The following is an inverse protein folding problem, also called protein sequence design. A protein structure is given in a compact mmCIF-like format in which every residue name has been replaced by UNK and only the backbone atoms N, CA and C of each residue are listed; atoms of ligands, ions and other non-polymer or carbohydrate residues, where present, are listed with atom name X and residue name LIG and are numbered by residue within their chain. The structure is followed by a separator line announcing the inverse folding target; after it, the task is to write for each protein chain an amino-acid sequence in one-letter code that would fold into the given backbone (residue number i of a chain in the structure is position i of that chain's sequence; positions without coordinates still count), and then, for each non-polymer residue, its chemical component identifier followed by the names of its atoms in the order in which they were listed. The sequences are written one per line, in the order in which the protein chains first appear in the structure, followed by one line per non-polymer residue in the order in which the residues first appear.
data_IF_064219673178
#
_entry.id   IF_064219673178
#
_cell.length_a   1.000
_cell.length_b   1.000
_cell.length_c   1.000
_cell.angle_alpha   90.00
_cell.angle_beta   90.00
_cell.angle_gamma   90.00
#
_symmetry.space_group_name_H-M   'P 1'
#
loop_
_entity.id
_entity.type
_entity.pdbx_description
1 polymer ?
#
# COMPACT_ATOMS: atom_id res chain seq x y z
N UNK A 1 12.37 42.81 67.42
CA UNK A 1 12.05 41.14 67.14
C UNK A 1 10.67 41.32 66.81
N UNK A 2 10.38 41.47 65.65
CA UNK A 2 9.50 41.17 64.84
C UNK A 2 9.37 40.18 64.04
N UNK A 3 8.36 38.80 64.09
CA UNK A 3 8.40 37.66 63.26
C UNK A 3 7.30 38.25 62.18
N UNK A 4 7.51 38.00 60.90
CA UNK A 4 6.48 37.97 59.63
C UNK A 4 6.61 36.65 59.46
N UNK A 5 5.36 36.00 59.48
CA UNK A 5 5.14 34.59 59.20
C UNK A 5 4.70 34.52 57.59
N UNK A 6 6.60 34.23 56.69
CA UNK A 6 5.12 33.97 55.16
C UNK A 6 4.83 32.87 55.57
N UNK A 7 3.49 32.80 55.09
CA UNK A 7 2.57 31.68 54.46
C UNK A 7 3.48 31.28 52.85
N UNK A 8 4.09 29.98 52.76
CA UNK A 8 4.11 29.42 51.37
C UNK A 8 2.73 28.34 51.74
N UNK A 9 2.42 28.85 50.50
CA UNK A 9 0.99 28.33 50.00
C UNK A 9 2.17 26.77 49.03
N UNK A 10 2.30 25.91 49.91
CA UNK A 10 2.64 24.78 49.02
C UNK A 10 1.35 24.38 48.37
N UNK A 11 1.18 24.82 46.74
CA UNK A 11 0.26 24.05 45.93
C UNK A 11 0.58 22.44 46.12
N UNK A 12 -0.30 21.83 45.87
CA UNK A 12 0.25 20.09 46.19
C UNK A 12 -0.02 20.04 44.25
N UNK A 13 0.99 19.74 43.26
CA UNK A 13 1.06 19.15 42.62
C UNK A 13 0.36 17.92 42.10
N UNK A 14 -0.59 17.70 42.10
CA UNK A 14 -1.82 16.98 42.08
C UNK A 14 -0.78 16.40 40.32
N UNK A 15 0.08 14.68 40.49
CA UNK A 15 0.56 13.82 39.54
C UNK A 15 -0.96 13.32 38.89
N UNK A 16 -1.43 14.14 37.70
CA UNK A 16 -2.65 13.57 37.33
C UNK A 16 -1.77 12.36 36.71
N UNK A 17 -2.35 10.98 37.08
CA UNK A 17 -1.64 9.83 36.64
C UNK A 17 -3.00 9.84 35.40
N UNK A 18 -2.76 10.01 34.26
CA UNK A 18 -3.46 9.97 33.17
C UNK A 18 -3.56 8.05 33.22
N UNK A 19 -4.94 7.83 33.61
CA UNK A 19 -5.25 6.07 33.35
C UNK A 19 -4.91 6.35 32.08
N UNK A 20 -4.30 5.43 31.90
CA UNK A 20 -4.88 5.01 30.16
C UNK A 20 -6.04 4.25 29.71
N UNK A 21 -6.22 4.09 28.58
CA UNK A 21 -7.40 3.07 28.38
C UNK A 21 -7.32 1.78 28.87
N UNK A 22 -9.20 1.13 28.99
CA UNK A 22 -8.62 -0.23 29.29
C UNK A 22 -7.98 -1.00 28.34
N UNK A 23 -7.81 -2.15 28.90
CA UNK A 23 -6.94 -3.42 28.48
C UNK A 23 -7.67 -4.05 26.87
N UNK A 24 -8.66 -3.40 26.73
CA UNK A 24 -9.50 -3.32 25.35
C UNK A 24 -9.68 -2.34 24.68
N UNK A 25 -8.93 -1.64 24.43
CA UNK A 25 -9.27 -0.07 24.26
C UNK A 25 -7.46 0.32 24.16
N UNK A 26 -7.28 0.83 22.75
CA UNK A 26 -6.43 2.05 22.45
C UNK A 26 -6.78 2.83 22.27
N UNK A 27 -6.18 3.97 22.65
CA UNK A 27 -6.54 5.95 22.64
C UNK A 27 -5.60 6.29 21.65
N UNK A 28 -6.27 6.95 20.88
CA UNK A 28 -5.57 8.10 19.97
C UNK A 28 -5.70 9.55 20.52
N UNK A 29 -5.05 9.90 20.98
CA UNK A 29 -5.02 11.69 21.32
C UNK A 29 -3.96 12.42 20.85
N UNK A 30 -4.44 13.76 20.04
CA UNK A 30 -3.38 14.82 19.69
C UNK A 30 -4.17 15.91 19.65
N UNK A 31 -3.42 17.09 19.05
CA UNK A 31 -3.21 18.10 18.91
C UNK A 31 -2.71 18.60 17.33
N UNK A 32 -3.38 19.07 16.38
CA UNK A 32 -2.83 19.44 14.91
C UNK A 32 -3.22 21.36 14.78
N UNK A 33 -1.64 21.54 15.05
CA UNK A 33 -2.29 23.23 14.77
C UNK A 33 -2.06 23.98 13.57
N UNK A 34 -3.38 24.96 13.50
CA UNK A 34 -3.27 25.59 12.29
C UNK A 34 -5.18 25.02 11.75
N UNK A 35 -5.62 23.93 12.44
CA UNK A 35 -6.64 23.57 11.87
C UNK A 35 -7.91 23.90 13.23
N UNK A 36 -9.15 24.05 12.60
CA UNK A 36 -10.38 24.46 13.87
C UNK A 36 -11.15 23.04 14.14
N UNK A 37 -11.81 22.50 13.10
CA UNK A 37 -12.30 21.47 12.00
C UNK A 37 -11.92 20.37 11.20
N UNK A 38 -11.79 19.43 11.47
CA UNK A 38 -11.27 18.17 10.52
C UNK A 38 -11.87 17.18 11.06
N UNK A 39 -11.73 16.18 9.75
CA UNK A 39 -12.04 14.43 9.72
C UNK A 39 -10.85 13.76 9.49
N UNK A 40 -10.80 13.02 10.22
CA UNK A 40 -9.42 11.91 10.00
C UNK A 40 -9.91 10.44 10.01
N UNK A 41 -9.74 10.10 8.45
CA UNK A 41 -10.19 8.66 8.61
C UNK A 41 -9.23 7.76 9.12
N UNK A 42 -9.56 6.87 9.81
CA UNK A 42 -8.69 5.86 10.13
C UNK A 42 -8.94 4.55 10.20
N UNK A 43 -7.92 3.62 9.72
CA UNK A 43 -8.65 2.41 8.93
C UNK A 43 -7.49 1.42 9.24
N UNK A 44 -7.36 0.14 9.18
CA UNK A 44 -6.56 -1.03 9.39
C UNK A 44 -6.43 -1.87 7.56
N UNK A 45 -4.95 -2.08 7.04
CA UNK A 45 -4.33 -1.94 6.76
C UNK A 45 -5.09 -3.28 5.76
N UNK A 46 -5.56 -4.30 6.69
CA UNK A 46 -6.23 -5.27 5.77
C UNK A 46 -6.80 -5.56 7.45
N UNK A 47 -8.20 -6.68 6.94
CA UNK A 47 -9.11 -6.79 7.74
C UNK A 47 -8.31 -8.23 8.59
N UNK A 48 -8.66 -7.57 10.37
CA UNK A 48 -8.04 -8.10 11.94
C UNK A 48 -8.90 -8.53 12.13
N UNK A 49 -9.15 -10.27 12.96
CA UNK A 49 -9.92 -10.46 14.07
C UNK A 49 -9.79 -9.81 15.27
N UNK A 50 -8.48 -8.59 15.54
CA UNK A 50 -8.19 -7.58 16.54
C UNK A 50 -9.92 -6.65 17.00
N UNK A 51 -9.55 -6.24 15.58
CA UNK A 51 -11.18 -4.91 15.45
C UNK A 51 -12.14 -5.20 14.58
N UNK A 52 -12.25 -6.16 13.85
CA UNK A 52 -12.80 -6.68 12.53
C UNK A 52 -12.81 -5.84 11.33
N UNK A 53 -11.35 -4.78 10.82
CA UNK A 53 -11.23 -4.10 10.40
C UNK A 53 -12.04 -2.89 9.70
N UNK A 54 -13.01 -2.04 10.90
CA UNK A 54 -13.74 -0.90 10.58
C UNK A 54 -12.85 0.24 9.92
N UNK A 55 -13.18 1.00 9.20
CA UNK A 55 -12.89 2.30 8.69
C UNK A 55 -13.65 3.10 10.16
N UNK A 56 -12.85 3.78 10.48
CA UNK A 56 -13.26 5.06 11.54
C UNK A 56 -13.77 6.51 11.01
N UNK A 57 -14.10 7.41 11.47
CA UNK A 57 -13.46 8.88 11.04
C UNK A 57 -13.45 9.53 12.65
N UNK A 58 -12.09 10.31 12.81
CA UNK A 58 -11.48 11.33 14.09
C UNK A 58 -11.97 12.16 13.66
N UNK A 59 -12.85 13.33 14.78
CA UNK A 59 -13.28 14.46 14.42
C UNK A 59 -12.52 15.10 15.19
N UNK A 60 -11.78 16.24 14.82
CA UNK A 60 -11.09 17.42 15.56
C UNK A 60 -12.24 18.91 15.80
N UNK A 61 -11.68 19.21 17.51
CA UNK A 61 -12.24 20.16 17.83
C UNK A 61 -11.35 21.28 18.10
N UNK A 62 -11.13 22.41 17.59
CA UNK A 62 -9.92 23.02 17.99
C UNK A 62 -8.47 22.65 17.47
N UNK A 63 -8.17 21.76 16.62
CA UNK A 63 -7.02 20.99 16.35
C UNK A 63 -6.72 19.69 17.45
N UNK A 64 -7.56 19.79 18.24
CA UNK A 64 -7.75 18.72 19.33
C UNK A 64 -8.52 18.10 18.88
N UNK A 65 -7.93 16.24 19.61
CA UNK A 65 -9.05 14.97 19.43
C UNK A 65 -8.52 13.48 20.42
N UNK A 66 -9.04 13.35 20.60
CA UNK A 66 -9.78 12.36 21.70
C UNK A 66 -10.63 10.82 20.85
N UNK A 67 -9.62 9.46 20.37
CA UNK A 67 -10.21 8.81 19.90
C UNK A 67 -10.04 7.39 20.18
N UNK A 68 -10.53 6.56 21.07
CA UNK A 68 -11.16 5.22 22.04
C UNK A 68 -11.23 4.03 20.47
N UNK A 69 -10.18 3.50 19.79
CA UNK A 69 -10.26 2.35 19.27
C UNK A 69 -10.57 0.85 19.65
N UNK A 70 -12.04 -0.08 20.18
CA UNK A 70 -11.88 -0.93 20.65
C UNK A 70 -11.34 -1.68 20.19
N UNK A 71 -10.05 -2.87 20.56
CA UNK A 71 -8.99 -3.40 20.08
C UNK A 71 -8.55 -4.83 20.95
N UNK A 72 -8.67 -6.14 20.90
CA UNK A 72 -8.02 -7.45 21.08
C UNK A 72 -6.59 -7.73 21.55
N UNK A 73 -6.09 -7.20 20.60
CA UNK A 73 -4.72 -6.93 20.19
C UNK A 73 -3.59 -5.70 19.69
N UNK A 74 -2.64 -5.69 19.61
CA UNK A 74 -1.71 -4.95 18.94
C UNK A 74 -2.12 -4.85 17.38
N UNK A 75 -2.54 -3.41 17.09
CA UNK A 75 -3.29 -2.78 15.73
C UNK A 75 -2.35 -2.05 14.85
N UNK A 76 -1.87 -1.87 13.66
CA UNK A 76 -1.27 -1.15 12.48
C UNK A 76 -2.60 -0.81 12.05
N UNK A 77 -2.55 0.43 12.26
CA UNK A 77 -3.78 1.80 11.58
C UNK A 77 -2.78 2.77 10.78
N UNK A 78 -3.60 2.95 9.66
CA UNK A 78 -3.26 3.90 8.82
C UNK A 78 -4.34 5.17 9.09
N UNK A 79 -3.83 6.92 9.39
CA UNK A 79 -4.43 7.70 9.22
C UNK A 79 -4.87 8.32 7.96
N UNK A 80 -5.33 8.86 7.41
CA UNK A 80 -5.55 9.44 6.57
C UNK A 80 -5.95 11.15 6.79
N UNK A 81 -5.38 12.40 6.40
CA UNK A 81 -5.74 13.25 6.20
C UNK A 81 -6.41 14.24 4.96
N UNK A 82 -7.22 15.24 5.27
CA UNK A 82 -7.77 15.61 4.36
C UNK A 82 -7.00 15.99 2.85
N UNK A 83 -5.60 16.42 3.16
CA UNK A 83 -4.72 16.66 2.11
C UNK A 83 -4.20 15.43 1.27
N UNK A 84 -4.96 13.86 2.09
CA UNK A 84 -4.36 12.61 1.49
C UNK A 84 -3.01 12.03 1.73
N UNK A 85 -2.11 12.63 3.11
CA UNK A 85 -1.08 12.41 3.33
C UNK A 85 -1.78 11.63 4.61
N UNK A 86 -0.75 10.62 4.47
CA UNK A 86 -0.50 9.35 5.40
C UNK A 86 0.06 9.33 6.79
N UNK A 87 -0.49 8.54 7.72
CA UNK A 87 0.49 8.39 8.82
C UNK A 87 -0.19 6.83 9.35
N UNK A 88 0.80 6.05 9.30
CA UNK A 88 0.55 4.20 9.79
C UNK A 88 1.38 4.28 11.66
N UNK A 89 0.41 4.14 12.34
CA UNK A 89 1.22 3.87 13.70
C UNK A 89 0.55 2.70 14.46
N UNK A 90 0.60 2.12 15.82
CA UNK A 90 0.40 0.78 16.30
C UNK A 90 -0.29 1.28 17.49
N UNK A 91 -1.48 0.77 17.09
CA UNK A 91 -2.61 1.33 18.36
C UNK A 91 -2.27 -0.56 19.61
N UNK A 92 -1.77 0.01 20.68
CA UNK A 92 -2.24 -1.36 21.60
C UNK A 92 -3.11 -1.05 22.52
N UNK A 93 -3.76 -2.32 22.89
CA UNK A 93 -4.74 -2.17 24.00
C UNK A 93 -4.40 -1.77 25.00
N UNK A 94 -4.84 -1.14 25.91
CA UNK A 94 -4.34 -0.43 27.01
C UNK A 94 -3.40 0.53 27.11
N UNK A 95 -3.05 1.42 25.91
CA UNK A 95 -1.75 2.19 25.50
C UNK A 95 -2.45 3.50 25.09
N UNK A 96 -1.62 4.45 24.95
CA UNK A 96 -2.27 5.64 24.48
C UNK A 96 -1.20 6.35 23.87
N UNK A 97 -1.42 6.55 22.42
CA UNK A 97 -0.63 7.46 21.72
C UNK A 97 -1.19 8.94 21.38
N UNK A 98 0.13 9.39 21.65
CA UNK A 98 -0.38 10.88 21.43
C UNK A 98 0.08 11.39 20.19
N UNK A 99 -0.54 12.19 19.53
CA UNK A 99 0.27 12.57 17.85
C UNK A 99 0.15 14.39 18.41
N UNK A 100 1.52 15.00 17.56
CA UNK A 100 1.70 16.83 17.41
C UNK A 100 1.68 16.99 16.08
N UNK A 101 1.37 17.75 15.36
CA UNK A 101 2.04 18.37 14.10
C UNK A 101 0.91 19.57 13.90
N UNK A 102 1.40 19.87 12.52
CA UNK A 102 0.22 21.38 11.88
C UNK A 102 -0.21 20.99 10.59
N UNK A 103 -1.08 21.55 10.44
CA UNK A 103 -2.07 21.25 9.35
C UNK A 103 -1.45 21.26 7.93
N UNK A 104 -0.65 22.58 7.43
CA UNK A 104 0.36 22.40 6.33
C UNK A 104 1.44 21.80 6.49
N UNK A 105 1.97 20.52 7.64
CA UNK A 105 2.11 19.58 7.67
C UNK A 105 2.77 18.56 8.21
N UNK A 106 1.17 17.83 7.52
CA UNK A 106 0.62 16.60 7.92
C UNK A 106 1.49 15.44 7.54
N UNK A 107 3.01 15.22 6.96
CA UNK A 107 3.51 14.68 6.55
C UNK A 107 4.40 14.19 7.83
N UNK A 108 4.70 15.49 8.69
CA UNK A 108 5.50 15.53 9.84
C UNK A 108 4.77 15.13 11.04
N UNK A 109 3.86 14.54 11.04
CA UNK A 109 2.80 14.60 12.38
C UNK A 109 3.86 13.86 13.15
N UNK A 110 4.13 13.65 14.49
CA UNK A 110 4.89 13.08 15.05
C UNK A 110 4.02 12.34 15.86
N UNK A 111 4.51 10.62 16.46
CA UNK A 111 3.81 10.07 17.25
C UNK A 111 4.71 10.01 18.61
N UNK A 112 4.01 9.73 19.49
CA UNK A 112 4.67 9.24 21.06
C UNK A 112 3.26 8.49 21.52
N UNK A 113 4.23 7.53 22.67
CA UNK A 113 3.54 6.53 23.67
C UNK A 113 3.45 5.32 23.00
N UNK A 114 3.81 4.52 23.63
CA UNK A 114 3.90 3.14 23.34
C UNK A 114 5.28 2.75 22.66
N UNK A 115 5.96 1.50 23.00
CA UNK A 115 7.49 1.37 22.36
C UNK A 115 7.19 0.82 21.31
N UNK A 116 6.37 0.39 20.54
CA UNK A 116 6.38 0.34 19.19
C UNK A 116 6.56 1.34 18.48
N UNK A 117 5.81 2.47 18.61
CA UNK A 117 5.46 4.08 18.66
C UNK A 117 7.08 5.11 18.70
N UNK A 118 7.61 4.59 19.71
CA UNK A 118 8.76 5.26 19.89
C UNK A 118 9.61 5.19 18.95
N UNK A 119 9.71 3.57 19.03
CA UNK A 119 10.66 3.26 17.95
C UNK A 119 10.33 3.53 15.92
N UNK A 120 9.11 3.27 15.77
CA UNK A 120 8.85 3.71 14.39
C UNK A 120 9.26 5.76 14.59
N UNK A 121 8.61 6.16 15.52
CA UNK A 121 8.89 7.44 15.96
C UNK A 121 10.28 7.82 15.22
N UNK A 122 11.29 7.23 16.21
CA UNK A 122 12.91 7.59 15.93
C UNK A 122 13.18 6.69 14.39
N UNK A 123 12.69 5.69 13.29
CA UNK A 123 13.22 5.82 12.00
C UNK A 123 12.63 6.98 11.56
N UNK A 124 11.47 7.60 11.86
CA UNK A 124 10.90 8.60 10.75
C UNK A 124 12.23 9.80 11.17
N UNK A 125 12.59 10.01 12.29
CA UNK A 125 13.34 11.38 12.94
C UNK A 125 14.59 10.91 12.15
N UNK A 126 15.34 10.15 12.42
CA UNK A 126 16.86 9.63 11.57
C UNK A 126 16.52 9.94 9.99
N UNK A 127 15.71 9.44 9.78
CA UNK A 127 15.82 9.87 8.19
C UNK A 127 14.69 10.96 7.60
N UNK A 128 14.58 11.85 8.23
CA UNK A 128 14.31 13.18 7.56
C UNK A 128 14.92 14.22 6.60
N UNK A 129 14.82 14.19 5.50
CA UNK A 129 15.58 14.91 4.50
C UNK A 129 16.41 14.20 4.01
N UNK A 130 16.66 12.77 3.46
CA UNK A 130 17.14 12.05 2.79
C UNK A 130 16.36 11.88 1.76
N UNK A 131 17.55 11.22 1.36
CA UNK A 131 16.55 10.94 -0.49
C UNK A 131 15.78 9.51 -0.70
N UNK A 132 14.97 9.15 -1.06
CA UNK A 132 14.34 8.17 -0.63
C UNK A 132 15.12 6.99 -1.27
N UNK A 133 16.31 6.90 -2.49
CA UNK A 133 17.05 5.80 -1.98
C UNK A 133 17.54 5.24 -0.88
N UNK A 134 18.08 6.69 0.10
CA UNK A 134 18.62 6.17 1.29
C UNK A 134 17.67 5.65 2.38
N UNK A 135 16.27 6.38 1.94
CA UNK A 135 15.18 5.82 3.22
C UNK A 135 14.79 4.19 3.27
N UNK A 136 14.89 3.61 1.51
CA UNK A 136 15.39 2.12 1.27
C UNK A 136 15.95 1.64 2.03
N UNK A 137 17.53 2.25 1.85
CA UNK A 137 18.55 0.94 1.98
C UNK A 137 18.54 1.36 4.18
N UNK A 138 17.73 2.41 4.47
CA UNK A 138 17.62 2.28 6.15
C UNK A 138 16.52 1.40 6.38
N UNK A 139 15.66 1.91 5.66
CA UNK A 139 13.90 0.98 5.83
C UNK A 139 14.72 -0.93 5.75
N UNK A 140 15.20 -1.25 4.68
CA UNK A 140 15.42 -2.09 4.78
C UNK A 140 16.38 -3.01 5.85
N UNK A 141 17.39 -2.02 6.42
CA UNK A 141 18.55 -2.12 7.31
C UNK A 141 17.44 -2.56 9.06
N UNK A 142 16.73 -1.57 9.14
CA UNK A 142 15.53 -1.37 10.11
C UNK A 142 14.62 -2.90 10.31
N UNK A 143 14.11 -3.20 8.92
CA UNK A 143 13.24 -4.26 9.04
C UNK A 143 14.24 -5.24 9.19
N UNK A 144 15.20 -5.65 9.16
CA UNK A 144 15.88 -6.60 9.34
C UNK A 144 16.75 -7.01 10.70
N UNK A 145 16.87 -5.94 11.21
CA UNK A 145 17.42 -5.60 12.90
C UNK A 145 16.01 -5.90 13.70
N UNK A 146 15.00 -5.71 13.19
CA UNK A 146 13.94 -5.51 14.13
C UNK A 146 12.46 -6.90 13.42
N UNK A 147 12.61 -7.49 12.58
CA UNK A 147 11.91 -8.06 12.22
C UNK A 147 10.86 -8.80 13.15
N UNK A 148 10.87 -8.95 14.28
CA UNK A 148 9.78 -9.23 15.26
C UNK A 148 8.65 -8.21 15.66
N UNK A 149 9.44 -6.85 15.54
CA UNK A 149 8.50 -5.93 15.62
C UNK A 149 7.62 -5.34 15.21
N UNK A 150 6.33 -4.81 14.91
CA UNK A 150 5.42 -4.18 14.94
C UNK A 150 6.16 -2.78 13.58
N UNK A 151 6.34 -2.16 14.32
CA UNK A 151 7.04 -1.01 13.90
C UNK A 151 8.19 -1.17 12.51
N UNK A 152 8.58 -2.50 12.50
CA UNK A 152 9.29 -2.90 11.23
C UNK A 152 8.06 -3.19 10.14
N UNK A 153 6.90 -3.58 10.61
CA UNK A 153 5.76 -3.59 10.07
C UNK A 153 4.95 -2.20 8.96
N UNK A 154 5.29 -1.42 9.99
CA UNK A 154 4.64 -0.32 9.53
C UNK A 154 6.03 0.43 8.68
N UNK A 155 7.20 0.20 8.87
CA UNK A 155 7.90 0.82 8.10
C UNK A 155 8.30 0.10 6.53
N UNK A 156 7.72 -1.09 6.74
CA UNK A 156 7.43 -1.87 5.58
C UNK A 156 6.50 -1.57 4.69
N UNK A 157 4.99 -1.15 4.98
CA UNK A 157 4.15 -0.60 4.44
C UNK A 157 4.25 0.64 3.88
N UNK A 158 4.86 1.42 4.89
CA UNK A 158 4.99 3.22 4.32
C UNK A 158 5.64 3.13 3.36
N UNK A 159 7.15 2.22 2.91
CA UNK A 159 8.31 2.31 2.36
C UNK A 159 7.97 1.20 1.05
N UNK A 160 7.79 0.18 1.33
CA UNK A 160 7.97 -1.47 0.24
C UNK A 160 6.39 -1.22 -0.10
N UNK A 161 5.39 -1.25 0.57
CA UNK A 161 4.17 -1.72 0.05
C UNK A 161 3.64 -0.01 -0.88
N UNK A 162 3.75 0.82 -0.24
CA UNK A 162 3.00 1.97 -1.01
C UNK A 162 4.26 2.37 -2.42
N UNK A 163 5.41 1.50 -2.63
CA UNK A 163 5.76 1.68 -3.35
C UNK A 163 5.66 1.76 -4.86
N UNK A 164 5.21 2.61 -5.73
CA UNK A 164 4.95 3.14 -7.18
C UNK A 164 5.44 1.73 -8.17
N UNK A 165 6.71 1.57 -7.75
CA UNK A 165 8.31 0.83 -8.02
C UNK A 165 8.24 -0.65 -7.19
N UNK A 166 7.37 -1.55 -6.69
CA UNK A 166 7.34 -2.44 -5.92
C UNK A 166 8.95 -3.30 -6.83
N UNK A 167 9.76 -3.98 -6.00
CA UNK A 167 10.62 -4.58 -6.72
C UNK A 167 10.60 -6.25 -6.07
N UNK A 168 11.26 -7.09 -6.81
CA UNK A 168 10.98 -8.33 -6.32
C UNK A 168 11.99 -9.06 -5.37
N UNK A 169 12.65 -8.50 -5.73
CA UNK A 169 13.90 -8.28 -4.53
C UNK A 169 14.56 -7.07 -4.06
N UNK A 170 15.09 -6.64 -3.05
CA UNK A 170 14.46 -7.55 -1.96
C UNK A 170 12.98 -7.57 -1.07
N UNK A 171 12.46 -6.54 -2.19
CA UNK A 171 11.32 -6.18 -1.03
C UNK A 171 10.17 -7.24 -0.51
N UNK A 172 10.05 -8.09 -1.71
CA UNK A 172 9.05 -9.39 -1.59
C UNK A 172 9.95 -10.36 -0.72
N UNK A 173 11.15 -10.14 -0.14
CA UNK A 173 11.99 -11.31 0.92
C UNK A 173 11.75 -10.62 1.84
N UNK A 174 11.89 -8.61 1.96
CA UNK A 174 11.67 -8.34 3.02
C UNK A 174 10.15 -8.79 4.43
N UNK A 175 9.11 -8.98 3.38
CA UNK A 175 7.83 -9.73 3.47
C UNK A 175 7.42 -10.77 4.03
N UNK A 176 8.14 -11.61 3.73
CA UNK A 176 8.93 -13.39 3.52
C UNK A 176 9.38 -13.19 5.11
N UNK A 177 10.51 -12.51 5.16
CA UNK A 177 11.21 -12.22 6.59
C UNK A 177 10.17 -11.99 7.70
N UNK A 178 9.22 -10.99 7.61
CA UNK A 178 8.73 -10.19 8.65
C UNK A 178 7.28 -11.27 9.08
N UNK A 179 6.70 -11.94 8.31
CA UNK A 179 5.79 -12.74 8.16
C UNK A 179 6.27 -14.42 8.79
N UNK A 180 7.70 -14.41 8.49
CA UNK A 180 8.17 -15.99 9.06
C UNK A 180 8.60 -15.55 11.06
N UNK A 181 9.09 -14.42 10.84
CA UNK A 181 9.22 -13.56 12.37
C UNK A 181 8.51 -13.41 12.81
N UNK A 182 7.28 -13.38 12.59
CA UNK A 182 6.05 -12.95 13.99
C UNK A 182 4.75 -14.16 13.09
N UNK A 183 5.47 -15.40 13.14
CA UNK A 183 3.98 -16.56 12.83
C UNK A 183 2.95 -16.68 13.52
N UNK A 184 2.33 -15.72 14.47
CA UNK A 184 1.07 -15.13 15.64
C UNK A 184 0.57 -13.80 14.90
N UNK A 185 1.47 -12.89 14.15
CA UNK A 185 0.70 -11.87 13.81
C UNK A 185 -0.31 -12.52 12.71
N UNK A 186 -1.43 -12.38 12.77
CA UNK A 186 -2.68 -12.85 12.00
C UNK A 186 -3.00 -11.58 11.01
N UNK A 187 -2.99 -10.16 11.35
CA UNK A 187 -2.54 -9.30 10.67
C UNK A 187 -1.63 -8.88 9.55
N UNK A 188 -0.86 -9.52 9.84
CA UNK A 188 0.36 -9.64 9.03
C UNK A 188 0.31 -10.63 7.78
N UNK A 189 -0.14 -11.68 8.88
CA UNK A 189 -0.31 -13.13 7.19
C UNK A 189 -1.67 -12.73 6.43
N UNK A 190 -2.65 -11.64 6.71
CA UNK A 190 -3.91 -10.79 6.00
C UNK A 190 -3.03 -10.09 4.87
N UNK A 191 -2.21 -8.76 5.41
CA UNK A 191 -1.12 -8.27 4.32
C UNK A 191 -0.64 -9.04 3.27
N UNK A 192 0.14 -9.96 4.02
CA UNK A 192 0.89 -10.63 3.00
C UNK A 192 0.28 -11.41 1.99
N UNK A 193 -0.96 -12.10 2.28
CA UNK A 193 -1.98 -12.52 1.41
C UNK A 193 -2.11 -11.38 -0.04
N UNK A 194 -2.20 -10.46 0.38
CA UNK A 194 -2.74 -9.48 -0.68
C UNK A 194 -1.75 -8.81 -1.24
N UNK A 195 -0.57 -8.76 -0.64
CA UNK A 195 0.87 -8.32 -1.47
C UNK A 195 1.61 -9.44 -2.12
N UNK A 196 1.50 -10.63 -1.54
CA UNK A 196 2.63 -11.59 -2.39
C UNK A 196 2.31 -11.54 -3.67
N UNK A 197 1.28 -11.64 -4.79
CA UNK A 197 0.98 -11.40 -5.38
C UNK A 197 1.63 -10.62 -6.36
N UNK A 198 1.22 -9.45 -5.96
CA UNK A 198 2.04 -8.04 -6.24
C UNK A 198 3.94 -7.95 -6.46
N UNK A 199 4.25 -8.79 -5.43
CA UNK A 199 5.66 -8.93 -5.57
C UNK A 199 5.76 -9.69 -6.44
N UNK A 200 5.45 -11.31 -6.60
CA UNK A 200 5.22 -12.21 -7.65
C UNK A 200 5.38 -11.79 -9.02
N UNK A 201 5.03 -10.35 -9.12
CA UNK A 201 5.11 -9.93 -10.51
C UNK A 201 5.59 -8.69 -10.14
N UNK A 202 6.46 -8.38 -9.61
CA UNK A 202 7.11 -6.81 -9.08
C UNK A 202 8.35 -6.97 -10.63
N UNK A 203 8.82 -5.74 -10.65
CA UNK A 203 10.28 -5.49 -11.08
C UNK A 203 11.21 -6.57 -10.98
N UNK A 204 12.18 -7.35 -12.08
CA UNK A 204 12.74 -8.66 -11.43
C UNK A 204 12.26 -9.81 -11.37
N UNK A 205 10.70 -9.84 -11.17
CA UNK A 205 10.36 -11.37 -11.26
C UNK A 205 10.14 -11.95 -11.85
N UNK A 206 10.13 -13.41 -12.45
CA UNK A 206 9.50 -14.01 -13.49
C UNK A 206 7.95 -13.97 -13.59
N UNK A 207 7.72 -13.70 -15.06
CA UNK A 207 6.13 -14.31 -14.95
C UNK A 207 5.57 -15.42 -14.63
N UNK A 208 4.29 -15.70 -13.50
CA UNK A 208 3.94 -16.82 -13.34
C UNK A 208 3.30 -17.37 -14.37
N UNK A 209 3.28 -18.40 -14.26
CA UNK A 209 2.52 -19.40 -15.36
C UNK A 209 0.96 -19.62 -15.48
N UNK A 210 0.61 -19.35 -16.43
CA UNK A 210 -0.85 -18.72 -16.55
C UNK A 210 -1.59 -19.72 -17.67
N UNK A 211 -2.46 -19.98 -18.21
CA UNK A 211 -2.69 -20.47 -19.54
C UNK A 211 -4.76 -20.16 -19.27
N UNK A 212 -4.73 -19.26 -19.83
CA UNK A 212 -6.34 -18.63 -20.20
C UNK A 212 -6.87 -18.72 -21.70
N UNK A 213 -8.54 -18.95 -21.35
CA UNK A 213 -8.81 -18.90 -22.59
C UNK A 213 -9.37 -17.53 -22.87
N UNK A 214 -8.87 -16.83 -24.42
CA UNK A 214 -9.72 -15.81 -24.84
C UNK A 214 -10.82 -15.76 -25.03
N UNK A 215 -11.75 -14.51 -24.88
CA UNK A 215 -12.89 -14.35 -25.64
C UNK A 215 -13.35 -15.04 -27.42
N UNK A 216 -12.23 -14.66 -28.07
CA UNK A 216 -12.31 -15.19 -29.26
C UNK A 216 -12.56 -16.82 -29.44
N UNK A 217 -12.21 -17.77 -28.36
CA UNK A 217 -12.18 -19.11 -28.34
C UNK A 217 -10.61 -19.63 -28.49
N UNK A 218 -9.72 -19.26 -28.68
CA UNK A 218 -8.38 -19.54 -28.32
C UNK A 218 -7.49 -19.54 -26.85
N UNK A 219 -6.74 -19.83 -27.35
CA UNK A 219 -5.85 -20.19 -25.53
C UNK A 219 -4.42 -19.29 -25.63
N UNK A 220 -4.35 -18.90 -24.27
CA UNK A 220 -2.92 -17.82 -24.19
C UNK A 220 -2.14 -18.15 -23.24
N UNK A 221 -0.94 -18.43 -23.08
CA UNK A 221 -0.04 -18.83 -22.07
C UNK A 221 0.88 -18.01 -21.60
N UNK A 222 1.63 -18.34 -20.48
CA UNK A 222 2.65 -17.30 -19.94
C UNK A 222 3.94 -18.06 -21.01
N UNK A 223 4.24 -19.18 -20.88
CA UNK A 223 5.07 -19.56 -22.03
C UNK A 223 5.05 -19.26 -23.53
N UNK A 224 3.75 -18.87 -24.07
CA UNK A 224 3.95 -18.47 -25.44
C UNK A 224 4.15 -16.58 -25.53
N UNK A 225 4.33 -16.19 -24.44
CA UNK A 225 5.13 -14.27 -24.24
C UNK A 225 6.30 -14.49 -24.03
N UNK A 226 7.02 -15.56 -24.16
CA UNK A 226 8.79 -15.69 -23.96
C UNK A 226 8.73 -15.81 -25.34
N UNK A 227 10.47 -15.17 -25.34
CA UNK A 227 11.26 -15.35 -26.72
C UNK A 227 11.26 -14.08 -27.89
N UNK A 228 10.16 -13.22 -27.51
CA UNK A 228 10.33 -12.00 -27.76
C UNK A 228 9.68 -10.91 -26.79
N UNK A 229 9.38 -9.75 -26.55
CA UNK A 229 8.44 -9.01 -25.62
C UNK A 229 7.21 -9.08 -25.13
N UNK A 230 7.02 -9.15 -24.26
CA UNK A 230 5.53 -9.13 -24.37
C UNK A 230 4.72 -8.03 -23.26
N UNK A 231 3.45 -7.37 -23.70
CA UNK A 231 2.92 -6.35 -22.49
C UNK A 231 1.12 -6.94 -22.23
N UNK A 232 1.11 -7.00 -21.04
CA UNK A 232 0.08 -7.65 -20.44
C UNK A 232 -0.71 -6.48 -20.03
N UNK A 233 -2.02 -5.78 -20.35
CA UNK A 233 -2.62 -4.75 -20.15
C UNK A 233 -4.14 -5.04 -19.12
N UNK A 234 -4.02 -4.52 -18.19
CA UNK A 234 -5.44 -4.51 -17.44
C UNK A 234 -6.32 -3.50 -17.37
N UNK A 235 -7.64 -4.05 -17.57
CA UNK A 235 -8.28 -2.61 -17.95
C UNK A 235 -9.92 -3.45 -17.77
N UNK A 236 -11.04 -2.41 -17.51
CA UNK A 236 -12.46 -2.63 -17.46
C UNK A 236 -12.95 -1.34 -17.93
N UNK A 237 -14.25 -1.16 -18.60
CA UNK A 237 -14.74 -0.63 -19.21
C UNK A 237 -15.80 0.47 -18.49
N UNK A 238 -15.51 0.41 -16.88
CA UNK A 238 -16.15 1.03 -15.93
C UNK A 238 -15.05 2.20 -15.41
N UNK A 239 -13.47 2.15 -15.87
CA UNK A 239 -12.55 3.10 -15.80
C UNK A 239 -12.56 4.04 -17.29
N UNK A 240 -13.05 5.20 -16.68
CA UNK A 240 -12.79 6.30 -17.15
C UNK A 240 -11.54 7.25 -18.04
N UNK A 241 -10.24 5.93 -17.14
CA UNK A 241 -8.85 6.63 -17.88
C UNK A 241 -8.15 5.67 -19.20
N UNK A 242 -8.75 4.63 -19.79
CA UNK A 242 -8.72 3.57 -20.32
C UNK A 242 -8.90 3.97 -21.76
N UNK A 243 -9.35 5.37 -22.29
CA UNK A 243 -8.99 5.81 -23.14
C UNK A 243 -7.41 6.58 -23.40
N UNK A 244 -6.50 6.60 -22.62
CA UNK A 244 -5.51 6.92 -22.52
C UNK A 244 -4.55 5.93 -22.75
N UNK A 245 -4.74 5.04 -23.08
CA UNK A 245 -4.07 3.64 -23.30
C UNK A 245 -4.51 2.95 -24.78
N UNK A 246 -5.73 2.99 -25.04
CA UNK A 246 -5.63 2.64 -26.43
C UNK A 246 -4.88 3.07 -27.71
N UNK A 247 -4.55 4.25 -27.56
CA UNK A 247 -4.37 5.31 -28.77
C UNK A 247 -2.54 4.37 -28.74
N UNK A 248 -2.53 4.55 -27.50
CA UNK A 248 -0.54 3.76 -27.25
C UNK A 248 -0.66 2.42 -27.69
N UNK A 249 -1.61 2.02 -27.51
CA UNK A 249 -1.33 0.14 -27.59
C UNK A 249 -1.50 -0.10 -29.38
N UNK A 250 -2.61 0.85 -29.78
CA UNK A 250 -2.81 0.65 -31.10
C UNK A 250 -1.24 1.13 -31.70
N UNK A 251 -0.58 2.35 -31.14
CA UNK A 251 0.65 2.26 -32.00
C UNK A 251 1.71 1.27 -31.86
N UNK A 252 1.99 0.95 -30.73
CA UNK A 252 2.77 -0.45 -30.05
C UNK A 252 2.65 -1.18 -31.51
N UNK A 253 1.54 -2.19 -31.41
CA UNK A 253 1.28 -2.64 -32.33
C UNK A 253 1.64 -2.66 -33.32
N UNK A 254 1.01 -1.55 -34.23
CA UNK A 254 1.37 -1.33 -35.39
C UNK A 254 2.95 -1.34 -35.95
N UNK A 255 3.59 -0.84 -35.02
CA UNK A 255 5.39 -0.56 -34.63
C UNK A 255 5.70 -1.90 -34.74
N UNK A 256 5.96 -2.46 -33.47
CA UNK A 256 6.34 -3.77 -33.28
C UNK A 256 5.57 -4.96 -33.68
N UNK A 257 4.02 -4.82 -34.35
CA UNK A 257 4.06 -6.32 -34.66
C UNK A 257 4.41 -7.39 -33.97
N UNK A 258 4.68 -8.72 -34.62
CA UNK A 258 4.75 -9.84 -33.88
C UNK A 258 6.35 -9.90 -32.69
N UNK A 259 6.98 -8.41 -32.99
CA UNK A 259 7.93 -8.72 -31.78
C UNK A 259 7.84 -8.38 -30.81
N UNK A 260 6.39 -7.83 -30.54
CA UNK A 260 5.84 -7.57 -29.21
C UNK A 260 4.29 -8.23 -29.22
N UNK A 261 4.04 -9.15 -28.38
CA UNK A 261 2.80 -9.86 -27.88
C UNK A 261 2.21 -8.91 -26.87
N UNK A 262 0.76 -8.48 -27.24
CA UNK A 262 -0.09 -7.95 -26.52
C UNK A 262 -1.35 -8.23 -26.20
N UNK A 263 -1.51 -8.63 -24.39
CA UNK A 263 -2.19 -9.62 -24.26
C UNK A 263 -3.58 -8.78 -23.54
N UNK A 264 -4.86 -8.49 -23.07
CA UNK A 264 -5.46 -7.82 -22.92
C UNK A 264 -6.55 -8.11 -21.82
N UNK A 265 -6.48 -7.83 -20.63
CA UNK A 265 -7.15 -9.04 -19.48
C UNK A 265 -8.17 -7.95 -19.13
N UNK A 266 -9.72 -8.29 -19.14
CA UNK A 266 -10.67 -7.32 -19.17
C UNK A 266 -11.01 -7.49 -18.02
N UNK A 267 -11.23 -6.50 -17.27
CA UNK A 267 -12.04 -6.86 -15.92
C UNK A 267 -13.12 -6.05 -16.17
N UNK A 268 -14.51 -6.27 -16.74
CA UNK A 268 -15.27 -5.94 -17.09
C UNK A 268 -16.11 -6.83 -16.46
N UNK A 269 -17.28 -6.05 -15.51
CA UNK A 269 -18.37 -6.62 -15.07
C UNK A 269 -19.23 -7.98 -15.11
N UNK A 270 -19.37 -7.90 -16.93
CA UNK A 270 -19.58 -8.97 -16.91
C UNK A 270 -18.82 -9.71 -18.53
N UNK A 271 -19.08 -10.97 -18.99
CA UNK A 271 -18.29 -11.53 -19.45
C UNK A 271 -19.19 -10.75 -21.22
N UNK A 272 -20.82 -10.69 -21.29
CA UNK A 272 -21.27 -9.79 -22.27
C UNK A 272 -20.54 -8.37 -22.79
N UNK A 273 -20.36 -7.37 -21.81
CA UNK A 273 -19.60 -6.07 -22.15
C UNK A 273 -18.36 -6.68 -22.22
N UNK A 274 -17.48 -7.53 -22.00
CA UNK A 274 -16.17 -7.65 -22.48
C UNK A 274 -16.27 -8.56 -23.75
N UNK A 275 -16.89 -8.93 -24.16
CA UNK A 275 -17.43 -9.48 -25.30
C UNK A 275 -17.40 -8.48 -26.52
N UNK A 276 -18.26 -7.96 -26.09
CA UNK A 276 -18.49 -6.59 -26.95
C UNK A 276 -17.82 -5.76 -27.13
N UNK A 277 -16.96 -5.13 -25.85
CA UNK A 277 -15.50 -4.57 -25.84
C UNK A 277 -14.50 -4.93 -26.85
N UNK A 278 -14.49 -5.92 -26.61
CA UNK A 278 -13.09 -7.48 -27.36
C UNK A 278 -13.31 -6.59 -28.77
N UNK A 279 -14.96 -6.85 -29.11
CA UNK A 279 -15.13 -6.88 -30.35
C UNK A 279 -15.08 -5.46 -31.57
N UNK A 280 -15.63 -4.55 -30.87
CA UNK A 280 -15.74 -3.04 -30.56
C UNK A 280 -14.06 -2.65 -30.99
N UNK A 281 -13.23 -2.76 -30.20
CA UNK A 281 -11.96 -2.29 -29.79
C UNK A 281 -11.05 -3.47 -30.87
N UNK A 282 -11.47 -4.58 -31.58
CA UNK A 282 -10.53 -5.10 -31.81
C UNK A 282 -9.62 -6.07 -31.21
N UNK A 283 -10.18 -6.46 -30.06
CA UNK A 283 -8.76 -7.01 -29.04
C UNK A 283 -8.86 -8.73 -29.60
N UNK A 284 -8.12 -9.23 -30.29
CA UNK A 284 -8.82 -10.74 -30.34
C UNK A 284 -8.14 -11.59 -29.58
N UNK A 285 -7.08 -10.80 -28.74
CA UNK A 285 -6.61 -11.54 -27.70
C UNK A 285 -6.92 -11.23 -26.72
N UNK A 286 -8.02 -10.67 -25.72
CA UNK A 286 -9.17 -10.66 -25.21
C UNK A 286 -8.99 -11.73 -23.93
N UNK A 287 -8.58 -11.82 -22.66
CA UNK A 287 -9.32 -12.31 -22.27
C UNK A 287 -10.22 -11.78 -20.86
N UNK A 288 -10.95 -12.57 -20.09
CA UNK A 288 -12.30 -11.70 -19.29
C UNK A 288 -11.55 -12.72 -17.59
N UNK A 289 -11.41 -11.82 -17.39
CA UNK A 289 -10.84 -11.53 -16.14
C UNK A 289 -12.63 -11.93 -14.75
N UNK A 290 -13.09 -12.88 -15.25
CA UNK A 290 -14.33 -12.88 -13.87
C UNK A 290 -14.08 -12.78 -12.70
N UNK A 291 -14.79 -11.62 -12.47
CA UNK A 291 -15.00 -10.98 -10.69
C UNK A 291 -14.22 -10.07 -10.55
N UNK A 292 -13.95 -9.70 -11.68
CA UNK A 292 -12.60 -8.23 -11.63
C UNK A 292 -11.04 -8.66 -10.34
N UNK A 293 -11.04 -7.88 -9.90
CA UNK A 293 -9.78 -7.88 -9.18
C UNK A 293 -9.79 -9.33 -8.09
N UNK A 294 -10.84 -10.25 -7.91
CA UNK A 294 -11.31 -11.40 -7.20
C UNK A 294 -10.81 -12.31 -8.07
N UNK A 295 -10.36 -12.49 -9.68
CA UNK A 295 -10.04 -13.40 -10.46
C UNK A 295 -9.11 -14.04 -10.21
N UNK A 296 -8.78 -15.48 -10.47
CA UNK A 296 -8.00 -15.71 -9.87
C UNK A 296 -6.56 -15.54 -11.00
N UNK A 297 -7.16 -14.88 -11.96
CA UNK A 297 -5.98 -14.53 -13.14
C UNK A 297 -5.23 -13.35 -12.42
N UNK A 298 -6.18 -11.92 -12.12
CA UNK A 298 -5.86 -11.04 -11.26
C UNK A 298 -5.31 -10.94 -10.66
N UNK A 299 -5.81 -11.84 -9.42
CA UNK A 299 -5.02 -12.00 -8.45
C UNK A 299 -3.69 -12.29 -8.59
N UNK A 300 -3.40 -13.12 -9.61
CA UNK A 300 -2.07 -14.18 -9.84
C UNK A 300 -1.22 -13.12 -10.57
N UNK A 301 -1.94 -12.04 -11.49
CA UNK A 301 -0.69 -10.99 -12.20
C UNK A 301 -0.92 -9.68 -10.57
N UNK A 302 -1.25 -9.71 -9.81
CA UNK A 302 -1.34 -9.20 -8.88
C UNK A 302 -1.44 -7.48 -9.52
N UNK A 303 -2.97 -7.51 -9.95
CA UNK A 303 -3.13 -6.36 -10.46
C UNK A 303 -4.14 -5.56 -9.27
N UNK A 304 -3.37 -4.53 -9.54
CA UNK A 304 -3.70 -3.20 -8.42
C UNK A 304 -4.50 -2.44 -8.56
N UNK A 305 -5.21 -2.13 -9.82
CA UNK A 305 -5.67 -1.01 -10.25
C UNK A 305 -5.94 -0.91 -11.67
N UNK A 306 -6.74 -0.25 -12.28
CA UNK A 306 -7.46 -0.29 -13.56
C UNK A 306 -7.35 1.40 -14.19
N UNK A 307 -6.60 1.28 -15.44
CA UNK A 307 -5.67 0.83 -16.17
C UNK A 307 -4.53 0.31 -15.24
N UNK A 308 -3.87 -0.46 -15.48
CA UNK A 308 -2.46 -1.08 -15.36
C UNK A 308 -1.85 -2.20 -16.42
N UNK A 309 -0.33 -2.29 -16.55
CA UNK A 309 0.15 -3.53 -17.44
C UNK A 309 1.43 -3.98 -16.55
N UNK A 310 1.96 -5.11 -17.24
CA UNK A 310 2.98 -5.41 -16.74
C UNK A 310 3.56 -5.83 -18.20
N UNK A 311 5.37 -5.39 -18.45
CA UNK A 311 6.26 -5.27 -19.32
C UNK A 311 6.90 -6.42 -19.43
N UNK A 312 7.02 -7.55 -20.09
CA UNK A 312 8.16 -8.87 -20.00
C UNK A 312 9.32 -8.68 -21.18
N UNK A 313 9.91 -9.38 -20.44
CA UNK A 313 11.17 -9.35 -21.74
C UNK A 313 11.18 -10.61 -22.40
N UNK A 314 11.96 -10.81 -23.32
CA UNK A 314 12.28 -12.19 -24.32
C UNK A 314 12.45 -13.19 -23.58
N UNK A 315 12.88 -13.14 -21.84
CA UNK A 315 13.57 -14.25 -21.27
C UNK A 315 12.09 -14.27 -20.44
N UNK A 316 11.01 -13.83 -20.48
CA UNK A 316 9.90 -13.98 -19.50
C UNK A 316 10.06 -13.28 -18.19
N UNK A 317 11.14 -11.87 -17.86
CA UNK A 317 11.32 -11.34 -16.82
C UNK A 317 10.54 -10.26 -16.73
N UNK A 318 9.61 -9.59 -15.86
CA UNK A 318 9.13 -8.73 -15.48
C UNK A 318 9.70 -7.41 -15.43
N UNK A 319 9.76 -6.59 -16.16
CA UNK A 319 10.88 -5.80 -16.35
C UNK A 319 10.19 -4.16 -15.83
N UNK A 320 9.35 -3.96 -15.65
CA UNK A 320 8.21 -3.12 -15.78
C UNK A 320 7.11 -3.53 -15.26
N UNK A 321 6.19 -2.33 -14.48
CA UNK A 321 4.54 -2.85 -14.11
C UNK A 321 4.14 -1.07 -14.00
N UNK A 322 2.63 -0.98 -14.17
CA UNK A 322 1.58 -0.01 -14.08
C UNK A 322 2.40 0.88 -14.72
N UNK A 323 3.05 0.98 -15.77
CA UNK A 323 3.95 2.13 -17.04
C UNK A 323 3.27 3.60 -17.01
N UNK A 324 3.10 4.70 -16.74
CA UNK A 324 2.44 6.09 -17.38
C UNK A 324 2.55 5.75 -18.88
N UNK A 325 1.15 5.95 -19.49
CA UNK A 325 0.86 6.06 -20.68
C UNK A 325 1.59 6.92 -21.53
N UNK A 326 2.50 8.05 -21.22
CA UNK A 326 3.35 8.84 -22.24
C UNK A 326 4.60 7.99 -21.93
N UNK A 327 5.04 7.37 -20.33
CA UNK A 327 6.02 6.87 -20.89
C UNK A 327 6.39 5.29 -21.79
N UNK A 328 5.32 4.32 -22.14
CA UNK A 328 4.94 3.17 -22.20
C UNK A 328 5.65 2.85 -23.94
N UNK A 329 5.58 4.03 -24.53
CA UNK A 329 6.38 3.85 -26.05
C UNK A 329 7.82 3.36 -25.41
N UNK A 330 8.48 4.86 -25.32
CA UNK A 330 9.73 4.50 -25.02
C UNK A 330 10.21 3.22 -23.73
N UNK A 331 9.65 2.95 -22.81
CA UNK A 331 9.69 1.57 -22.10
C UNK A 331 9.43 0.88 -23.14
N UNK A 332 8.52 0.18 -23.94
CA UNK A 332 8.56 -0.93 -24.56
C UNK A 332 9.96 -0.62 -25.46
N UNK A 333 10.05 -0.05 -26.15
CA UNK A 333 11.21 0.23 -27.10
C UNK A 333 12.37 -0.14 -26.95
N UNK A 334 12.94 0.18 -25.61
CA UNK A 334 14.18 -0.47 -24.54
C UNK A 334 14.18 -2.03 -24.49
N UNK A 335 13.08 -2.81 -24.51
CA UNK A 335 12.76 -4.21 -24.47
C UNK A 335 12.97 -4.73 -25.51
N UNK A 336 11.63 -4.55 -26.52
CA UNK A 336 11.64 -4.94 -27.68
C UNK A 336 12.94 -4.75 -28.81
N UNK A 337 13.45 -6.11 -29.27
CA UNK A 337 14.61 -6.15 -30.10
C UNK A 337 14.24 -5.46 -31.38
#
# INVERSE_FOLDING_TARGET
MNFRLLLTFLLPSALLLSCGPDKHTARLSGQIKGVDQAAIIAYAPAESPADGGATDSIHLSRGAFSYDRPTQAPLLLTLVYPNYSTLTLIAVPGEEVHLSGEANRLKEVEISGGEENELLQGFRDGNHGRSEADIRRKAEAFIRSHPTRLAAVAVFLDIFAASEHPRYRPDGELLELLVKSQPDNAQLKQIATNLRPVFAVAEGAPLPKFSERTLSGGNITSEMLKGHAALIVFSGSWDGNNFRYVPTLNRLRRRFGARLSVVNVLLDTNAGQARDRAQRDSLSNAIYAEGEYESALARKLGVRYVPGCLLIDATGTVVARDIDPERLEGAVEKVVR
#
